data_IF_790113069906
#
_entry.id   IF_790113069906
#
_cell.length_a   1.000
_cell.length_b   1.000
_cell.length_c   1.000
_cell.angle_alpha   90.00
_cell.angle_beta   90.00
_cell.angle_gamma   90.00
#
_symmetry.space_group_name_H-M   'P 1'
#
loop_
_entity.id
_entity.type
_entity.pdbx_description
1 polymer ?
#
# COMPACT_ATOMS: atom_id res chain seq x y z
N UNK A 1 40.24 -4.33 73.51
CA UNK A 1 39.20 -4.33 73.72
C UNK A 1 38.76 -2.66 73.05
N UNK A 2 38.26 -3.01 71.84
CA UNK A 2 37.14 -1.95 71.38
C UNK A 2 36.38 -2.71 70.05
N UNK A 3 35.24 -2.63 70.82
CA UNK A 3 34.02 -3.23 69.72
C UNK A 3 33.50 -1.99 68.81
N UNK A 4 33.85 -2.38 67.25
CA UNK A 4 33.59 -1.30 66.09
C UNK A 4 32.24 -2.45 65.51
N UNK A 5 31.19 -1.22 66.43
CA UNK A 5 29.97 -1.45 65.36
C UNK A 5 29.87 -1.24 63.72
N UNK A 6 29.58 -2.19 62.99
CA UNK A 6 29.54 -2.05 61.99
C UNK A 6 27.45 -1.76 61.21
N UNK A 7 27.62 -0.75 60.99
CA UNK A 7 26.42 0.24 60.72
C UNK A 7 25.62 -0.80 59.09
N UNK A 8 25.04 -1.46 59.11
CA UNK A 8 24.67 -1.57 57.59
C UNK A 8 23.80 -0.91 56.77
N UNK A 9 24.29 0.04 56.06
CA UNK A 9 22.94 0.77 55.80
C UNK A 9 22.47 0.41 53.97
N UNK A 10 21.06 -0.22 54.21
CA UNK A 10 20.41 -0.96 53.10
C UNK A 10 20.08 -0.06 52.47
N UNK A 11 20.78 0.31 51.27
CA UNK A 11 20.07 1.51 50.04
C UNK A 11 18.78 0.65 49.49
N UNK A 12 17.90 0.61 49.50
CA UNK A 12 17.02 -0.09 48.76
C UNK A 12 16.61 1.10 47.24
N UNK A 13 17.61 0.53 46.66
CA UNK A 13 17.12 1.34 45.30
C UNK A 13 16.21 0.90 44.81
N UNK A 14 15.04 1.70 44.56
CA UNK A 14 13.78 1.83 43.66
C UNK A 14 13.96 2.28 42.68
N UNK A 15 14.20 0.79 41.80
CA UNK A 15 13.83 1.49 40.34
C UNK A 15 12.76 1.18 39.96
N UNK A 16 12.30 2.55 39.46
CA UNK A 16 11.47 3.04 38.36
C UNK A 16 10.95 2.88 37.12
N UNK A 17 10.73 1.35 36.78
CA UNK A 17 10.44 1.14 35.88
C UNK A 17 9.31 1.88 34.60
N UNK A 18 9.73 2.54 33.88
CA UNK A 18 9.31 3.61 32.92
C UNK A 18 8.87 2.26 31.95
N UNK A 19 7.70 2.12 31.88
CA UNK A 19 7.23 1.13 30.87
C UNK A 19 6.53 2.56 30.70
N UNK A 20 7.53 2.95 28.66
CA UNK A 20 7.58 3.40 27.47
C UNK A 20 6.20 2.64 27.00
N UNK A 21 5.54 3.06 27.09
CA UNK A 21 3.96 2.51 26.17
C UNK A 21 4.26 2.99 24.63
N UNK A 22 5.26 2.35 23.87
CA UNK A 22 5.23 2.49 22.59
C UNK A 22 4.14 2.16 21.64
N UNK A 23 3.12 3.08 22.01
CA UNK A 23 1.34 3.03 21.41
C UNK A 23 2.32 3.04 19.74
N UNK A 24 2.04 2.19 19.34
CA UNK A 24 2.10 2.40 17.69
C UNK A 24 0.62 3.22 17.20
N UNK A 25 1.16 4.20 16.36
CA UNK A 25 -0.32 4.96 16.30
C UNK A 25 -1.13 3.96 15.69
N UNK A 26 -2.18 3.64 16.12
CA UNK A 26 -3.55 3.52 15.39
C UNK A 26 -3.80 4.11 14.34
N UNK A 27 -3.21 3.91 12.79
CA UNK A 27 -3.80 4.27 11.51
C UNK A 27 -4.84 4.22 11.75
N UNK A 28 -5.77 5.70 11.94
CA UNK A 28 -7.57 5.41 11.85
C UNK A 28 -7.63 5.11 10.42
N UNK A 29 -7.49 3.80 9.80
CA UNK A 29 -7.94 3.64 8.83
C UNK A 29 -9.52 3.42 9.08
N UNK A 30 -10.27 4.09 7.69
CA UNK A 30 -12.14 4.00 7.87
C UNK A 30 -12.57 2.39 8.16
N UNK A 31 -13.02 2.25 9.71
CA UNK A 31 -13.78 1.21 9.85
C UNK A 31 -14.81 1.01 10.12
N UNK A 32 -15.37 0.27 9.27
CA UNK A 32 -16.83 0.62 9.36
C UNK A 32 -17.86 0.21 10.32
N UNK A 33 -17.34 -0.23 11.70
CA UNK A 33 -17.84 0.44 12.65
C UNK A 33 -17.32 1.62 13.27
N UNK A 34 -16.77 2.47 13.27
CA UNK A 34 -16.47 3.70 14.15
C UNK A 34 -16.70 5.23 13.31
N UNK A 35 -16.92 5.14 12.21
CA UNK A 35 -17.16 6.47 11.36
C UNK A 35 -18.50 6.37 10.37
N UNK A 36 -19.74 7.13 11.05
CA UNK A 36 -21.09 6.94 9.75
C UNK A 36 -20.47 8.49 8.18
N UNK A 37 -19.27 8.38 8.26
CA UNK A 37 -18.91 9.25 6.96
C UNK A 37 -17.91 8.97 6.08
N UNK A 38 -17.23 6.79 6.20
CA UNK A 38 -16.81 6.84 5.18
C UNK A 38 -16.91 6.67 3.51
N UNK A 39 -16.04 7.29 2.76
CA UNK A 39 -16.64 7.29 1.36
C UNK A 39 -15.56 5.57 0.78
N UNK A 40 -16.65 4.95 0.20
CA UNK A 40 -16.36 3.52 -0.59
C UNK A 40 -15.57 4.41 -1.92
N UNK A 41 -14.42 3.95 -2.09
CA UNK A 41 -13.45 3.66 -3.27
C UNK A 41 -13.85 2.72 -4.45
N UNK A 42 -13.49 3.04 -5.69
CA UNK A 42 -13.32 2.26 -6.88
C UNK A 42 -12.13 2.65 -7.77
N UNK A 43 -11.05 1.37 -7.43
CA UNK A 43 -10.02 1.22 -7.91
C UNK A 43 -10.20 1.05 -9.80
N UNK A 44 -10.32 1.64 -10.79
CA UNK A 44 -10.07 0.42 -12.01
C UNK A 44 -9.18 1.26 -12.66
N UNK A 45 -8.47 -0.51 -13.33
CA UNK A 45 -7.57 -0.21 -14.24
C UNK A 45 -7.17 -0.80 -15.48
N UNK A 46 -6.74 0.40 -16.13
CA UNK A 46 -6.52 -0.24 -17.71
C UNK A 46 -5.27 -0.27 -18.36
N UNK A 47 -5.14 -1.16 -19.32
CA UNK A 47 -3.70 -1.35 -20.10
C UNK A 47 -4.02 -1.54 -21.62
N UNK A 48 -3.06 -1.35 -22.10
CA UNK A 48 -3.26 -1.88 -23.57
C UNK A 48 -3.36 -3.31 -24.02
N UNK A 49 -4.62 -3.79 -24.18
CA UNK A 49 -5.04 -5.14 -24.53
C UNK A 49 -3.94 -6.20 -24.97
N UNK A 50 -2.77 -5.68 -26.02
CA UNK A 50 -2.14 -6.88 -26.74
C UNK A 50 -0.62 -5.79 -26.95
N UNK A 51 0.13 -5.65 -26.10
CA UNK A 51 1.64 -5.27 -26.32
C UNK A 51 2.77 -6.25 -26.92
N UNK A 52 3.42 -5.65 -28.51
CA UNK A 52 4.35 -6.09 -29.06
C UNK A 52 5.76 -6.86 -28.15
N UNK A 53 6.17 -8.12 -27.98
CA UNK A 53 7.57 -8.54 -27.37
C UNK A 53 8.37 -7.38 -27.54
N UNK A 54 9.10 -6.96 -26.50
CA UNK A 54 10.86 -5.75 -26.94
C UNK A 54 10.04 -4.45 -26.69
N UNK A 55 8.28 -4.30 -26.11
CA UNK A 55 7.94 -2.97 -26.08
C UNK A 55 7.37 -2.84 -25.03
N UNK A 56 7.12 -1.01 -24.12
CA UNK A 56 6.54 -1.11 -22.94
C UNK A 56 4.78 -1.09 -23.13
N UNK A 57 4.20 -1.11 -22.19
CA UNK A 57 2.90 -1.19 -21.99
C UNK A 57 2.38 0.04 -20.74
N UNK A 58 1.38 0.92 -21.63
CA UNK A 58 0.90 1.91 -20.59
C UNK A 58 -0.30 1.36 -19.56
N UNK A 59 -0.25 1.59 -18.42
CA UNK A 59 -1.28 0.88 -17.42
C UNK A 59 -1.57 2.31 -16.81
N UNK A 60 -2.83 2.52 -16.48
CA UNK A 60 -3.75 3.96 -16.26
C UNK A 60 -4.38 3.03 -15.15
N UNK A 61 -4.12 3.63 -13.96
CA UNK A 61 -5.52 3.73 -13.14
C UNK A 61 -5.87 4.86 -12.52
N UNK A 62 -7.22 4.77 -12.15
CA UNK A 62 -8.26 5.79 -12.01
C UNK A 62 -8.73 5.30 -10.82
N UNK A 63 -9.22 5.93 -9.45
CA UNK A 63 -9.88 6.15 -8.59
C UNK A 63 -10.59 7.01 -8.16
N UNK A 64 -11.97 6.47 -8.17
CA UNK A 64 -13.28 7.07 -8.11
C UNK A 64 -13.92 6.95 -6.96
N UNK A 65 -15.07 7.45 -6.02
CA UNK A 65 -15.78 7.45 -5.37
C UNK A 65 -16.92 6.87 -5.87
N UNK A 66 -17.45 5.80 -4.57
CA UNK A 66 -18.82 4.92 -5.24
C UNK A 66 -20.09 5.58 -5.89
N UNK A 67 -20.23 6.90 -4.78
CA UNK A 67 -20.83 7.83 -4.78
C UNK A 67 -20.48 9.21 -4.46
N UNK A 68 -20.45 10.85 -5.43
CA UNK A 68 -19.95 11.81 -5.08
C UNK A 68 -18.83 11.77 -5.75
N UNK A 69 -18.18 13.33 -6.23
CA UNK A 69 -17.56 13.87 -6.93
C UNK A 69 -15.90 14.16 -5.92
N UNK A 70 -15.93 14.04 -5.05
CA UNK A 70 -14.59 14.49 -4.01
C UNK A 70 -13.13 13.56 -5.03
N UNK A 71 -12.62 13.70 -4.89
CA UNK A 71 -11.68 13.28 -5.72
C UNK A 71 -10.20 12.22 -4.36
N UNK A 72 -10.40 10.95 -4.39
CA UNK A 72 -9.44 10.45 -3.26
C UNK A 72 -8.21 10.30 -3.73
N UNK A 73 -7.10 11.02 -2.75
CA UNK A 73 -5.87 11.10 -2.87
C UNK A 73 -5.04 10.09 -1.83
N UNK A 74 -3.29 9.44 -2.55
CA UNK A 74 -2.77 8.56 -1.48
C UNK A 74 -1.92 7.56 -2.09
N UNK A 75 -1.59 6.32 -2.01
CA UNK A 75 -1.07 5.60 -2.26
C UNK A 75 -1.84 4.46 -3.58
N UNK A 76 -1.23 4.72 -4.99
CA UNK A 76 -1.20 3.49 -5.36
C UNK A 76 -0.17 2.19 -5.55
N UNK A 77 -0.22 0.98 -5.55
CA UNK A 77 0.53 -0.04 -5.58
C UNK A 77 0.19 -0.70 -6.67
N UNK A 78 1.14 -0.66 -8.28
CA UNK A 78 1.14 -1.50 -9.12
C UNK A 78 1.46 -3.30 -9.09
N UNK A 79 0.83 -3.83 -9.29
CA UNK A 79 1.36 -5.16 -8.61
C UNK A 79 1.44 -6.31 -10.30
N UNK A 80 2.35 -6.23 -11.07
CA UNK A 80 2.01 -7.13 -12.70
C UNK A 80 2.84 -8.79 -12.01
N UNK A 81 2.05 -9.44 -12.58
CA UNK A 81 2.67 -10.87 -12.57
C UNK A 81 2.41 -11.61 -14.13
N UNK A 82 3.31 -12.57 -14.55
CA UNK A 82 3.07 -12.84 -15.74
C UNK A 82 2.44 -14.73 -15.03
N UNK A 83 1.40 -14.77 -15.61
CA UNK A 83 0.31 -16.07 -15.61
C UNK A 83 1.85 -17.76 -15.52
N UNK A 84 1.35 -18.30 -14.63
CA UNK A 84 2.91 -19.19 -14.43
C UNK A 84 3.64 -18.62 -13.82
N UNK A 85 4.16 -17.61 -13.65
CA UNK A 85 5.34 -17.38 -13.28
C UNK A 85 5.19 -16.59 -11.43
N UNK A 86 6.25 -17.31 -10.54
CA UNK A 86 6.42 -16.93 -9.37
C UNK A 86 6.97 -15.37 -9.67
N UNK A 87 7.63 -14.55 -10.20
CA UNK A 87 8.00 -13.29 -10.42
C UNK A 87 7.06 -12.19 -10.56
N UNK A 88 6.39 -11.34 -9.18
CA UNK A 88 6.12 -10.22 -9.07
C UNK A 88 6.95 -8.74 -9.44
N UNK A 89 6.32 -8.17 -10.22
CA UNK A 89 6.79 -6.76 -10.35
C UNK A 89 6.27 -5.61 -9.93
N UNK A 90 6.36 -4.82 -8.50
CA UNK A 90 5.68 -3.93 -8.04
C UNK A 90 6.32 -2.61 -8.39
N UNK A 91 5.44 -1.57 -7.78
CA UNK A 91 6.03 0.28 -8.48
C UNK A 91 4.60 0.56 -7.46
N UNK A 92 4.98 1.50 -6.57
CA UNK A 92 4.36 2.41 -5.93
C UNK A 92 4.11 3.29 -6.55
N UNK A 93 3.32 4.27 -6.63
CA UNK A 93 3.28 5.76 -6.88
C UNK A 93 2.25 6.36 -6.48
N UNK A 94 2.54 7.96 -5.71
CA UNK A 94 1.38 8.88 -5.36
C UNK A 94 0.53 9.13 -6.25
N UNK A 95 -0.48 9.16 -5.45
CA UNK A 95 -2.01 9.47 -6.46
C UNK A 95 -2.54 10.92 -5.86
N UNK A 96 -3.38 11.73 -6.66
CA UNK A 96 -3.52 12.72 -6.35
C UNK A 96 -5.05 12.77 -6.72
N UNK A 97 -5.33 11.95 -7.19
CA UNK A 97 -6.77 11.64 -7.99
C UNK A 97 -6.55 11.68 -9.58
N UNK A 98 -7.69 11.53 -10.16
CA UNK A 98 -7.67 11.25 -11.67
C UNK A 98 -7.19 10.63 -12.47
N UNK A 99 -7.12 10.41 -13.34
CA UNK A 99 -6.27 9.29 -13.96
C UNK A 99 -4.42 9.71 -14.21
N UNK A 100 -3.77 8.39 -13.41
CA UNK A 100 -2.24 8.21 -13.43
C UNK A 100 -2.21 7.31 -14.26
N UNK A 101 -1.44 7.51 -15.34
CA UNK A 101 -0.38 6.64 -16.65
C UNK A 101 0.87 5.65 -16.01
N UNK A 102 1.43 5.14 -16.02
CA UNK A 102 2.56 4.58 -15.62
C UNK A 102 3.13 3.67 -16.73
N UNK A 103 3.81 4.02 -17.60
CA UNK A 103 4.83 2.68 -18.46
C UNK A 103 5.66 2.12 -17.81
N UNK A 104 5.35 0.99 -18.15
CA UNK A 104 6.59 -0.65 -17.61
C UNK A 104 7.75 -0.28 -18.14
N UNK A 105 8.31 -1.22 -17.57
CA UNK A 105 9.86 -1.92 -18.38
C UNK A 105 8.98 -2.56 -19.76
N UNK A 106 10.30 -2.72 -20.51
CA UNK A 106 10.08 -3.58 -21.64
C UNK A 106 10.48 -5.03 -21.45
N UNK A 107 8.95 -5.62 -22.46
CA UNK A 107 8.59 -7.18 -21.90
C UNK A 107 9.42 -8.05 -22.87
N UNK A 108 10.32 -9.07 -22.46
CA UNK A 108 10.98 -9.60 -23.20
C UNK A 108 10.59 -11.16 -23.10
N UNK A 109 9.49 -11.35 -22.38
CA UNK A 109 8.61 -12.64 -22.42
C UNK A 109 7.38 -12.79 -22.84
N UNK A 110 6.87 -13.57 -24.07
CA UNK A 110 5.34 -13.59 -24.68
C UNK A 110 4.72 -13.73 -23.66
N UNK A 111 3.43 -13.93 -23.35
CA UNK A 111 2.58 -14.69 -22.67
C UNK A 111 1.30 -13.77 -21.73
N UNK A 112 0.22 -13.88 -21.09
CA UNK A 112 -0.62 -13.47 -20.43
C UNK A 112 0.05 -12.62 -19.42
N UNK A 113 -0.31 -11.44 -19.03
CA UNK A 113 0.40 -10.56 -17.41
C UNK A 113 -0.86 -9.95 -17.29
N UNK A 114 -0.80 -10.31 -15.64
CA UNK A 114 -2.35 -9.92 -14.63
C UNK A 114 -1.63 -9.00 -14.15
N UNK A 115 -2.42 -7.16 -13.52
CA UNK A 115 -1.50 -6.25 -13.36
C UNK A 115 -3.29 -6.06 -12.21
N UNK A 116 -2.57 -5.74 -10.88
CA UNK A 116 -3.54 -5.15 -9.69
C UNK A 116 -2.95 -3.69 -9.54
N UNK A 117 -3.81 -3.47 -8.98
CA UNK A 117 -3.50 -2.07 -8.50
C UNK A 117 -4.26 -1.85 -7.33
N UNK A 118 -3.59 -1.54 -6.19
CA UNK A 118 -3.78 -1.35 -4.64
C UNK A 118 -3.60 -0.18 -4.34
N UNK A 119 -5.08 0.38 -3.92
CA UNK A 119 -4.90 2.20 -3.54
C UNK A 119 -4.93 1.97 -2.08
N UNK A 120 -4.53 2.51 -1.20
CA UNK A 120 -4.10 3.01 0.00
C UNK A 120 -4.47 4.57 0.32
N UNK A 121 -5.71 4.54 0.75
CA UNK A 121 -6.07 6.27 1.44
C UNK A 121 -4.76 6.54 3.14
N UNK A 122 -4.57 7.79 2.62
CA UNK A 122 -3.68 8.49 3.86
C UNK A 122 -4.47 7.91 5.17
N UNK A 123 -3.20 8.03 6.86
CA UNK A 123 -3.72 7.21 7.88
C UNK A 123 -5.01 8.74 8.09
N UNK A 124 -5.86 8.38 8.55
CA UNK A 124 -7.15 9.55 9.05
C UNK A 124 -7.83 9.83 7.98
N UNK A 125 -7.57 9.35 6.96
CA UNK A 125 -8.60 9.42 5.71
C UNK A 125 -10.02 9.41 5.74
N UNK A 126 -10.91 10.29 5.37
CA UNK A 126 -12.13 9.57 4.78
C UNK A 126 -12.34 8.55 3.91
N UNK A 127 -11.54 7.80 3.17
CA UNK A 127 -11.72 7.19 1.90
C UNK A 127 -11.09 5.46 2.41
N UNK A 128 -12.22 4.96 1.94
CA UNK A 128 -11.73 3.42 2.16
C UNK A 128 -10.50 2.96 0.88
N UNK A 129 -9.78 1.90 1.25
CA UNK A 129 -8.60 1.24 0.79
C UNK A 129 -9.74 0.73 -0.82
N UNK A 130 -9.24 0.43 -1.79
CA UNK A 130 -9.72 -0.54 -3.00
C UNK A 130 -8.66 -0.78 -3.88
N UNK A 131 -9.32 -1.92 -4.68
CA UNK A 131 -8.25 -2.61 -5.57
C UNK A 131 -8.77 -2.82 -6.26
N UNK A 132 -8.20 -2.88 -8.10
CA UNK A 132 -8.50 -2.92 -9.64
C UNK A 132 -7.44 -4.14 -10.19
N UNK A 133 -7.87 -4.80 -10.98
CA UNK A 133 -7.52 -5.59 -11.90
C UNK A 133 -7.44 -5.65 -13.18
N UNK A 134 -6.72 -5.49 -14.00
CA UNK A 134 -6.86 -5.65 -15.50
C UNK A 134 -6.14 -6.78 -16.35
N UNK A 135 -6.02 -7.38 -17.12
CA UNK A 135 -5.16 -8.27 -17.73
C UNK A 135 -4.38 -7.81 -19.09
N UNK A 136 -3.69 -8.00 -20.02
CA UNK A 136 -3.00 -7.83 -21.24
C UNK A 136 -2.16 -9.21 -21.79
N UNK A 137 -1.71 -9.06 -23.09
CA UNK A 137 -1.41 -10.46 -23.47
C UNK A 137 -0.20 -9.49 -24.34
N UNK A 138 1.13 -10.12 -23.87
CA UNK A 138 2.54 -10.16 -24.57
C UNK A 138 2.57 -10.89 -25.98
N UNK A 139 2.54 -10.35 -27.01
CA UNK A 139 2.26 -10.74 -28.42
C UNK A 139 3.85 -10.80 -29.01
N UNK A 140 4.32 -11.77 -30.45
CA UNK A 140 5.46 -11.54 -30.60
C UNK A 140 5.09 -10.50 -31.48
N UNK A 141 6.50 -9.84 -32.37
CA UNK A 141 6.69 -8.77 -33.09
C UNK A 141 6.34 -9.46 -34.52
N UNK A 142 5.68 -9.22 -35.34
CA UNK A 142 5.42 -9.54 -36.46
C UNK A 142 6.42 -8.71 -37.69
#
# INVERSE_FOLDING_TARGET
MKKVAATLVVAVMMAAALVVASGTPASAQCSPTQYAGCFKTVTKVTATKRVPKGTRATICVTVTLASGSAKPMGTVTLSMKKRRSSKVFRRQVEYFGGKTCLVTRTFTKKGRYTVVADYRSPSGSVFYDSSGKTRFRVVPNR
#
